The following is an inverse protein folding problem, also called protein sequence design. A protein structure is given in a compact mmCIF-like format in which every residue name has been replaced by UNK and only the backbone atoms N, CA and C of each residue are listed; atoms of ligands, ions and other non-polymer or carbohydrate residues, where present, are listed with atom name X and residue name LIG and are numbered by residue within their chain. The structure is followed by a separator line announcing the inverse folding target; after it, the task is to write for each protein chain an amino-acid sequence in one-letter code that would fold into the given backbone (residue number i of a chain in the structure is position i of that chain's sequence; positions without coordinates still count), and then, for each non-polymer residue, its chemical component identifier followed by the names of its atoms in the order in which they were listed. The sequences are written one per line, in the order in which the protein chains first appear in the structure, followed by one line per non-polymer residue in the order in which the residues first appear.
data_IF_873273929416
#
_entry.id   IF_873273929416
#
_cell.length_a   1.000
_cell.length_b   1.000
_cell.length_c   1.000
_cell.angle_alpha   90.00
_cell.angle_beta   90.00
_cell.angle_gamma   90.00
#
_symmetry.space_group_name_H-M   'P 1'
#
loop_
_entity.id
_entity.type
_entity.pdbx_description
1 polymer ?
#
# COMPACT_ATOMS: atom_id res chain seq x y z
N UNK A 1 22.04 10.48 -27.96
CA UNK A 1 20.35 10.62 -28.42
C UNK A 1 19.99 10.13 -29.74
N UNK A 2 20.73 11.06 -30.75
CA UNK A 2 20.51 10.87 -32.23
C UNK A 2 20.61 9.96 -32.72
N UNK A 3 21.64 9.31 -32.65
CA UNK A 3 21.88 7.85 -33.03
C UNK A 3 21.47 6.42 -33.21
N UNK A 4 20.63 6.43 -32.08
CA UNK A 4 19.65 5.66 -31.23
C UNK A 4 17.68 5.97 -31.92
N UNK A 5 17.64 7.19 -32.42
CA UNK A 5 16.19 7.67 -32.88
C UNK A 5 16.27 7.15 -33.98
N UNK A 6 15.02 6.33 -34.29
CA UNK A 6 14.60 6.38 -35.61
C UNK A 6 14.68 7.15 -36.42
N UNK A 7 14.81 7.15 -38.09
CA UNK A 7 14.90 8.00 -39.58
C UNK A 7 13.78 8.79 -39.11
N UNK A 8 13.72 9.69 -39.22
CA UNK A 8 12.65 10.82 -39.33
C UNK A 8 12.46 11.58 -40.70
N UNK A 9 11.62 11.80 -41.06
CA UNK A 9 11.46 12.61 -42.50
C UNK A 9 12.03 13.76 -42.23
N UNK A 10 12.88 14.31 -42.83
CA UNK A 10 13.82 16.23 -42.55
C UNK A 10 12.34 17.28 -42.90
N UNK A 11 11.69 17.10 -42.43
CA UNK A 11 10.04 17.89 -42.03
C UNK A 11 9.77 18.88 -40.86
N UNK A 12 9.35 19.88 -40.51
CA UNK A 12 8.79 20.41 -39.27
C UNK A 12 8.17 19.04 -38.00
N UNK A 13 7.09 18.01 -38.99
CA UNK A 13 6.72 17.29 -38.17
C UNK A 13 7.92 16.56 -37.68
N UNK A 14 8.63 15.70 -38.06
CA UNK A 14 9.27 14.90 -38.40
C UNK A 14 10.31 15.22 -37.10
N UNK A 15 11.23 16.52 -37.63
CA UNK A 15 11.86 17.33 -35.96
C UNK A 15 11.16 17.18 -34.61
N UNK A 16 9.97 18.01 -34.88
CA UNK A 16 8.81 17.94 -33.33
C UNK A 16 8.52 16.31 -33.12
N UNK A 17 8.51 15.59 -33.62
CA UNK A 17 8.23 13.96 -33.47
C UNK A 17 9.59 13.46 -33.00
N UNK A 18 10.99 13.87 -33.47
CA UNK A 18 12.13 13.09 -33.22
C UNK A 18 13.15 13.81 -31.91
N UNK A 19 12.69 15.21 -31.90
CA UNK A 19 12.61 15.60 -30.22
C UNK A 19 11.96 15.63 -29.13
N UNK A 20 10.40 15.34 -29.17
CA UNK A 20 10.08 14.39 -28.38
C UNK A 20 10.26 12.99 -28.17
N UNK A 21 10.59 12.19 -28.84
CA UNK A 21 11.24 10.84 -28.36
C UNK A 21 12.34 11.71 -27.45
N UNK A 22 13.18 12.24 -28.20
CA UNK A 22 14.85 12.24 -27.61
C UNK A 22 14.44 12.57 -26.35
N UNK A 23 13.81 13.41 -25.60
CA UNK A 23 13.01 14.22 -24.32
C UNK A 23 12.61 12.70 -23.49
N UNK A 24 11.87 12.26 -24.29
CA UNK A 24 11.23 10.84 -23.31
C UNK A 24 12.66 10.08 -22.86
N UNK A 25 13.36 9.75 -24.20
CA UNK A 25 14.74 9.01 -23.56
C UNK A 25 15.27 9.61 -22.71
N UNK A 26 16.01 10.98 -22.48
CA UNK A 26 16.51 11.93 -22.01
C UNK A 26 16.10 11.52 -20.16
N UNK A 27 14.38 11.48 -19.77
CA UNK A 27 13.69 11.78 -19.13
C UNK A 27 14.12 10.05 -18.36
N UNK A 28 14.07 8.88 -18.84
CA UNK A 28 14.79 7.74 -18.76
C UNK A 28 16.30 7.96 -18.52
N UNK A 29 17.09 8.47 -19.10
CA UNK A 29 18.19 8.18 -18.44
C UNK A 29 18.71 8.97 -16.84
N UNK A 30 17.83 9.67 -16.89
CA UNK A 30 17.51 10.66 -15.65
C UNK A 30 17.52 10.04 -14.51
N UNK A 31 16.91 9.51 -14.92
CA UNK A 31 16.87 8.30 -13.32
C UNK A 31 17.47 7.18 -12.91
N UNK A 32 18.41 7.16 -13.73
CA UNK A 32 19.63 5.86 -13.67
C UNK A 32 19.31 4.69 -14.66
N UNK A 33 18.30 4.70 -15.53
CA UNK A 33 18.36 3.58 -17.16
C UNK A 33 19.53 4.00 -18.00
N UNK A 34 20.20 2.92 -18.26
CA UNK A 34 21.51 3.48 -18.81
C UNK A 34 21.44 3.86 -20.40
N UNK A 35 21.81 4.25 -21.49
CA UNK A 35 22.00 4.90 -23.25
C UNK A 35 21.44 3.05 -23.80
N UNK A 36 22.06 2.34 -22.98
CA UNK A 36 21.91 0.52 -23.66
C UNK A 36 20.43 0.25 -23.43
N UNK A 37 19.86 0.36 -22.16
CA UNK A 37 18.31 0.07 -21.78
C UNK A 37 17.72 0.45 -22.50
N UNK A 38 17.46 2.38 -22.75
CA UNK A 38 16.50 3.04 -23.48
C UNK A 38 16.57 2.88 -24.84
N UNK A 39 17.77 2.49 -25.76
CA UNK A 39 18.01 2.14 -26.64
C UNK A 39 17.24 1.25 -27.63
N UNK A 40 16.42 0.43 -26.34
CA UNK A 40 16.03 -1.14 -26.65
C UNK A 40 14.27 -0.58 -26.91
N UNK A 41 13.78 0.34 -25.68
CA UNK A 41 12.25 1.05 -26.48
C UNK A 41 12.62 1.90 -27.89
N UNK A 42 13.35 2.10 -28.01
CA UNK A 42 13.33 3.15 -29.37
C UNK A 42 13.21 2.11 -30.48
N UNK A 43 13.90 0.91 -30.39
CA UNK A 43 14.06 -0.04 -31.63
C UNK A 43 12.16 -0.63 -31.59
N UNK A 44 11.41 -0.79 -30.10
CA UNK A 44 9.97 -1.37 -30.28
C UNK A 44 8.93 -0.66 -31.09
N UNK A 45 9.28 1.08 -30.82
CA UNK A 45 8.23 1.79 -31.77
C UNK A 45 7.29 2.52 -30.14
N UNK A 46 7.41 1.46 -29.16
CA UNK A 46 6.91 2.14 -27.61
C UNK A 46 7.10 3.50 -27.90
N UNK A 47 5.84 4.09 -28.27
CA UNK A 47 5.44 5.43 -27.29
C UNK A 47 5.90 5.38 -26.02
N UNK A 48 6.99 6.50 -25.23
CA UNK A 48 7.04 6.67 -24.23
C UNK A 48 5.96 6.97 -22.94
N UNK A 49 4.69 6.26 -23.68
CA UNK A 49 2.97 6.36 -22.70
C UNK A 49 3.50 6.55 -21.70
N UNK A 50 3.27 7.93 -21.05
CA UNK A 50 3.60 8.38 -20.11
C UNK A 50 4.74 7.92 -18.80
N UNK A 51 5.85 8.43 -19.15
CA UNK A 51 6.92 7.90 -17.90
C UNK A 51 6.34 7.72 -16.55
N UNK A 52 5.70 6.34 -16.18
CA UNK A 52 5.14 5.65 -15.23
C UNK A 52 5.67 4.34 -14.99
N UNK A 53 5.77 4.33 -13.61
CA UNK A 53 5.81 2.34 -12.95
C UNK A 53 4.66 2.26 -13.61
N UNK A 54 5.00 0.85 -13.80
CA UNK A 54 3.90 -0.28 -14.59
C UNK A 54 3.61 -0.37 -15.55
N UNK A 55 3.95 1.03 -16.04
CA UNK A 55 3.37 1.00 -17.86
C UNK A 55 4.45 0.05 -19.02
N UNK A 56 3.50 -0.20 -19.85
CA UNK A 56 4.43 -0.68 -20.66
C UNK A 56 5.87 -0.75 -21.17
N UNK A 57 6.62 0.18 -21.47
CA UNK A 57 7.58 0.66 -21.61
C UNK A 57 8.73 0.41 -19.94
N UNK A 58 7.83 0.69 -18.83
CA UNK A 58 8.56 0.18 -17.92
C UNK A 58 8.70 -0.96 -17.56
N UNK A 59 7.42 -2.28 -17.59
CA UNK A 59 7.50 -3.66 -17.59
C UNK A 59 8.99 -3.98 -18.40
N UNK A 60 8.69 -3.45 -19.93
CA UNK A 60 9.79 -3.94 -20.68
C UNK A 60 11.49 -3.88 -20.31
N UNK A 61 11.54 -2.18 -19.87
CA UNK A 61 12.98 -2.17 -19.49
C UNK A 61 13.18 -2.60 -17.65
N UNK A 62 12.30 -3.14 -17.11
CA UNK A 62 12.23 -3.75 -16.02
C UNK A 62 12.36 -5.19 -15.85
N UNK A 63 11.79 -6.02 -17.06
CA UNK A 63 12.13 -7.75 -17.03
C UNK A 63 13.53 -7.40 -17.53
N UNK A 64 13.78 -6.98 -18.53
CA UNK A 64 15.33 -6.64 -18.66
C UNK A 64 16.38 -6.78 -18.23
N UNK A 65 16.03 -5.82 -17.04
CA UNK A 65 17.04 -5.89 -16.02
C UNK A 65 17.09 -6.05 -14.81
N UNK A 66 16.12 -6.83 -14.32
CA UNK A 66 15.85 -7.94 -13.13
C UNK A 66 16.38 -8.97 -13.38
N UNK A 67 17.12 -9.38 -11.87
CA UNK A 67 18.00 -10.31 -12.24
C UNK A 67 19.74 -9.83 -12.72
N UNK A 68 19.25 -9.33 -13.91
CA UNK A 68 21.13 -8.49 -14.34
C UNK A 68 21.72 -7.43 -14.08
N UNK A 69 20.86 -6.70 -12.95
CA UNK A 69 20.92 -5.15 -12.75
C UNK A 69 21.05 -5.17 -11.38
N UNK A 70 22.18 -4.44 -10.84
CA UNK A 70 22.10 -4.53 -9.57
C UNK A 70 20.56 -3.95 -8.36
N UNK A 71 20.39 -4.45 -7.87
CA UNK A 71 19.25 -4.61 -6.71
C UNK A 71 19.13 -3.07 -6.56
N UNK A 72 20.06 -2.51 -5.20
CA UNK A 72 19.80 -1.17 -4.91
C UNK A 72 19.78 -0.11 -6.19
N UNK A 73 20.13 -0.83 -7.33
CA UNK A 73 20.59 0.62 -8.63
C UNK A 73 18.91 0.77 -9.00
N UNK A 74 18.00 -0.81 -9.10
CA UNK A 74 17.08 -1.12 -9.81
C UNK A 74 15.35 -0.35 -8.75
N UNK A 75 15.98 -0.25 -7.12
CA UNK A 75 15.09 0.20 -6.24
C UNK A 75 15.44 1.71 -6.13
N UNK A 76 16.68 2.71 -6.51
CA UNK A 76 16.70 3.80 -6.62
C UNK A 76 16.21 4.18 -7.92
N UNK A 77 16.10 3.49 -8.94
CA UNK A 77 15.14 3.96 -9.99
C UNK A 77 13.93 4.12 -9.93
N UNK A 78 13.15 3.23 -8.76
CA UNK A 78 11.59 3.23 -9.05
C UNK A 78 11.31 4.34 -8.14
N UNK A 79 12.10 4.88 -6.96
CA UNK A 79 11.66 5.97 -6.30
C UNK A 79 12.15 6.90 -6.88
N UNK A 80 13.27 7.55 -7.66
CA UNK A 80 13.41 8.35 -8.61
C UNK A 80 12.03 8.80 -9.90
N UNK A 81 11.81 7.38 -10.02
CA UNK A 81 10.65 7.24 -11.04
C UNK A 81 9.34 7.47 -10.50
N UNK A 82 8.83 7.40 -9.14
CA UNK A 82 8.35 8.07 -8.27
C UNK A 82 8.21 9.28 -7.49
N UNK A 83 9.41 10.18 -7.89
CA UNK A 83 9.54 11.41 -7.21
C UNK A 83 9.49 11.63 -5.92
N UNK A 84 9.93 10.48 -4.94
CA UNK A 84 9.80 9.63 -3.67
C UNK A 84 10.64 10.93 -2.95
N UNK A 85 9.90 11.65 -2.13
CA UNK A 85 10.41 12.76 -1.38
C UNK A 85 11.56 11.86 -0.31
N UNK A 86 12.58 12.69 0.49
CA UNK A 86 12.98 12.04 2.33
C UNK A 86 12.41 11.93 3.00
N UNK A 87 11.09 12.42 2.81
CA UNK A 87 10.01 12.73 3.90
C UNK A 87 8.59 12.34 3.25
N UNK A 88 7.56 11.81 3.66
CA UNK A 88 6.42 12.42 2.95
C UNK A 88 6.01 13.14 4.17
N UNK A 89 4.88 14.24 3.48
CA UNK A 89 4.15 15.09 3.75
C UNK A 89 2.93 15.11 4.65
N UNK A 90 2.07 13.97 4.00
CA UNK A 90 0.42 13.60 4.00
C UNK A 90 -0.27 14.71 3.71
N UNK A 91 -0.09 15.53 2.40
CA UNK A 91 -0.48 16.69 1.81
C UNK A 91 -1.37 15.82 0.95
N UNK A 92 -2.58 16.45 0.49
CA UNK A 92 -3.43 16.02 -0.14
C UNK A 92 -2.35 15.81 -1.94
N UNK A 93 -1.68 17.12 -2.15
CA UNK A 93 -1.74 17.41 -3.78
C UNK A 93 -0.12 16.41 -3.75
N UNK A 94 0.56 16.40 -2.73
CA UNK A 94 1.91 15.52 -2.75
C UNK A 94 1.58 13.94 -2.95
N UNK A 95 0.41 13.29 -2.39
CA UNK A 95 -0.19 12.06 -2.28
C UNK A 95 -0.96 12.13 -3.69
N UNK A 96 -1.35 12.75 -4.53
CA UNK A 96 -1.80 12.98 -5.82
C UNK A 96 -0.92 12.38 -6.91
N UNK A 97 -0.29 13.56 -6.53
CA UNK A 97 1.10 13.33 -7.61
C UNK A 97 2.02 12.31 -7.53
N UNK A 98 2.14 11.64 -6.30
CA UNK A 98 2.89 10.23 -6.20
C UNK A 98 1.98 9.15 -6.92
N UNK A 99 0.96 9.33 -6.34
CA UNK A 99 -0.06 7.97 -6.73
C UNK A 99 0.17 8.55 -9.10
N UNK A 100 -0.17 9.58 -9.38
CA UNK A 100 -0.30 9.53 -10.87
C UNK A 100 1.20 9.16 -11.33
N UNK A 101 2.49 8.96 -10.73
CA UNK A 101 3.17 8.36 -11.19
C UNK A 101 3.31 6.82 -11.63
N UNK A 102 2.06 5.77 -11.23
CA UNK A 102 1.78 5.10 -11.59
C UNK A 102 1.17 4.61 -12.83
N UNK A 103 1.41 3.68 -13.61
CA UNK A 103 0.20 3.40 -14.67
C UNK A 103 -1.11 2.67 -13.97
N UNK A 104 -2.10 3.07 -15.17
CA UNK A 104 -3.42 2.31 -14.83
C UNK A 104 -3.30 1.08 -15.12
N UNK A 105 -2.65 0.59 -15.92
CA UNK A 105 -2.33 -1.05 -15.97
C UNK A 105 -1.79 -1.92 -15.08
N UNK A 106 -1.22 -0.84 -13.84
CA UNK A 106 -0.51 -1.43 -12.61
C UNK A 106 -1.68 -2.05 -12.03
N UNK A 107 -1.80 -3.16 -11.84
CA UNK A 107 -2.86 -3.60 -10.81
C UNK A 107 -2.83 -4.28 -9.35
N UNK A 108 -3.50 -4.39 -8.54
CA UNK A 108 -2.70 -4.60 -6.94
C UNK A 108 -2.03 -5.79 -6.85
N UNK A 109 -2.12 -6.64 -7.86
CA UNK A 109 -2.20 -8.18 -7.93
C UNK A 109 -0.72 -8.48 -9.46
N UNK A 110 -0.11 -7.45 -9.93
CA UNK A 110 0.80 -7.37 -10.83
C UNK A 110 1.92 -8.17 -10.16
N UNK A 111 2.79 -9.09 -11.17
CA UNK A 111 3.74 -9.65 -10.29
C UNK A 111 4.97 -8.56 -10.51
N UNK A 112 4.92 -7.16 -10.66
CA UNK A 112 6.00 -6.21 -10.42
C UNK A 112 6.33 -5.97 -8.97
N UNK A 113 5.16 -5.86 -8.53
CA UNK A 113 5.14 -5.81 -6.74
C UNK A 113 6.02 -6.88 -6.06
N UNK A 114 5.87 -8.30 -6.28
CA UNK A 114 6.27 -9.40 -6.02
C UNK A 114 8.05 -9.57 -6.04
N UNK A 115 8.06 -8.99 -7.31
CA UNK A 115 9.51 -8.63 -7.72
C UNK A 115 10.33 -7.62 -6.97
N UNK A 116 9.72 -6.47 -7.34
CA UNK A 116 10.01 -5.50 -5.77
C UNK A 116 10.29 -5.68 -4.58
N UNK A 117 9.42 -6.41 -4.44
CA UNK A 117 9.52 -6.85 -3.06
C UNK A 117 11.05 -8.13 -2.43
N UNK A 118 11.19 -8.91 -3.22
CA UNK A 118 12.02 -9.68 -3.18
C UNK A 118 13.28 -8.70 -3.41
N UNK A 119 13.50 -8.07 -3.69
CA UNK A 119 14.53 -6.74 -4.37
C UNK A 119 14.99 -6.04 -3.30
N UNK A 120 13.70 -5.70 -2.60
CA UNK A 120 14.11 -4.89 -0.74
C UNK A 120 14.75 -6.47 0.01
N UNK A 121 13.65 -7.73 0.06
CA UNK A 121 14.26 -8.78 0.40
C UNK A 121 15.65 -8.88 0.30
N UNK A 122 16.69 -8.61 -0.66
CA UNK A 122 17.61 -9.03 -0.75
C UNK A 122 18.15 -7.56 -0.66
N UNK A 123 18.35 -6.51 -0.21
CA UNK A 123 18.65 -5.33 -0.35
C UNK A 123 19.27 -5.10 1.17
N UNK A 124 18.21 -5.18 1.79
CA UNK A 124 17.97 -5.25 3.67
C UNK A 124 17.86 -6.17 4.44
N UNK A 125 19.21 -7.00 3.92
CA UNK A 125 19.29 -8.54 5.09
C UNK A 125 18.80 -8.42 6.68
N UNK A 126 18.35 -8.65 7.34
CA UNK A 126 17.67 -8.90 8.59
C UNK A 126 17.74 -7.43 9.02
N UNK A 127 17.36 -6.82 10.20
CA UNK A 127 16.93 -5.93 10.42
C UNK A 127 17.54 -4.36 9.52
N UNK A 128 18.04 -4.21 9.06
CA UNK A 128 18.79 -3.55 8.56
C UNK A 128 18.14 -2.15 7.65
N UNK A 129 16.88 -2.43 7.57
CA UNK A 129 15.67 -1.75 6.97
C UNK A 129 15.57 -0.78 7.94
N UNK A 130 15.81 -0.90 9.53
CA UNK A 130 15.62 0.19 10.60
C UNK A 130 16.74 1.22 10.43
N UNK A 131 17.86 1.02 9.99
CA UNK A 131 19.02 1.68 9.67
C UNK A 131 18.60 3.02 9.36
N UNK A 132 19.10 4.18 9.53
CA UNK A 132 18.99 5.52 10.13
C UNK A 132 19.50 6.13 8.13
N UNK A 133 19.42 5.69 7.52
CA UNK A 133 19.80 6.15 6.15
C UNK A 133 18.76 6.58 5.30
N UNK A 134 18.88 7.46 4.43
CA UNK A 134 17.59 8.02 3.50
C UNK A 134 17.05 7.28 2.61
N UNK A 135 17.87 6.52 2.06
CA UNK A 135 17.39 5.29 1.55
C UNK A 135 16.90 4.37 1.71
N UNK A 136 17.06 3.50 3.16
CA UNK A 136 15.64 2.73 3.86
C UNK A 136 14.95 3.77 4.44
N UNK A 137 14.56 4.67 4.66
CA UNK A 137 13.51 5.45 5.04
C UNK A 137 13.04 5.83 3.95
N UNK A 138 13.28 6.17 2.51
CA UNK A 138 12.42 6.22 1.54
C UNK A 138 11.45 4.93 0.97
N UNK A 139 12.67 3.80 0.95
CA UNK A 139 12.10 2.60 0.84
C UNK A 139 10.80 2.08 2.00
N UNK A 140 11.30 2.50 3.14
CA UNK A 140 9.97 1.88 4.11
C UNK A 140 8.80 2.78 3.79
N UNK A 141 8.82 4.36 3.87
CA UNK A 141 7.54 5.46 3.13
C UNK A 141 6.72 4.97 1.94
N UNK A 142 7.91 4.32 1.22
CA UNK A 142 7.30 4.02 0.15
C UNK A 142 6.68 2.66 0.12
N UNK A 143 6.30 2.26 1.26
CA UNK A 143 5.31 1.12 1.22
C UNK A 143 3.97 1.92 1.43
N UNK A 144 3.48 3.03 1.76
CA UNK A 144 2.48 3.88 1.82
C UNK A 144 2.01 4.48 0.72
N UNK A 145 3.04 4.92 -0.40
CA UNK A 145 2.38 5.33 -1.79
C UNK A 145 2.00 3.91 -2.55
N UNK A 146 2.82 2.39 -2.68
CA UNK A 146 2.41 1.59 -3.32
C UNK A 146 1.02 1.49 -2.48
N UNK A 147 0.39 1.27 -1.36
CA UNK A 147 -0.72 1.13 -0.74
C UNK A 147 -1.73 1.86 -1.66
N UNK A 148 -1.69 3.35 -1.00
CA UNK A 148 -2.28 4.58 -1.78
C UNK A 148 -2.75 4.02 -3.49
N UNK A 149 -1.91 4.05 -4.11
CA UNK A 149 -1.53 3.34 -5.37
C UNK A 149 -2.57 2.65 -5.74
N UNK A 150 -2.38 1.33 -4.87
CA UNK A 150 -3.20 0.17 -4.99
C UNK A 150 -5.34 0.33 -4.81
N UNK A 151 -5.22 1.27 -3.56
CA UNK A 151 -6.14 1.37 -3.29
C UNK A 151 -7.01 2.67 -4.26
N UNK A 152 -6.38 3.27 -4.72
CA UNK A 152 -6.61 4.10 -5.95
C UNK A 152 -6.79 3.57 -7.33
N UNK A 153 -6.32 2.62 -7.54
CA UNK A 153 -6.31 1.25 -8.43
C UNK A 153 -7.63 1.24 -8.65
N UNK A 154 -8.07 0.51 -7.15
CA UNK A 154 -9.67 -0.05 -7.22
C UNK A 154 -10.40 0.46 -7.80
N UNK A 155 -10.46 2.14 -7.20
CA UNK A 155 -11.49 3.09 -7.10
C UNK A 155 -11.23 3.70 -8.60
N UNK A 156 -10.39 3.83 -9.23
CA UNK A 156 -10.66 3.91 -10.82
C UNK A 156 -10.90 3.45 -11.70
N UNK A 157 -10.89 1.58 -11.49
CA UNK A 157 -10.95 0.87 -12.76
C UNK A 157 -12.39 0.18 -11.82
N UNK A 158 -12.88 -0.27 -10.84
CA UNK A 158 -14.14 -0.77 -10.15
C UNK A 158 -15.34 -0.16 -9.74
N UNK A 159 -14.78 1.07 -8.97
CA UNK A 159 -15.87 1.67 -8.32
C UNK A 159 -16.87 2.56 -9.56
N UNK A 160 -17.77 2.94 -9.32
CA UNK A 160 -18.51 3.84 -9.69
C UNK A 160 -19.55 4.66 -9.02
N UNK A 161 -19.82 5.65 -9.20
CA UNK A 161 -20.88 7.04 -8.31
C UNK A 161 -21.45 6.21 -7.09
N UNK A 162 -22.13 5.26 -7.02
CA UNK A 162 -22.72 5.00 -6.26
C UNK A 162 -22.07 3.71 -5.44
N UNK A 163 -21.17 3.50 -5.24
CA UNK A 163 -20.02 2.44 -5.11
C UNK A 163 -18.90 3.06 -3.63
N UNK A 164 -19.18 2.11 -2.79
CA UNK A 164 -17.91 1.91 -1.42
C UNK A 164 -17.12 1.36 -1.96
N UNK A 165 -15.64 2.04 -1.52
CA UNK A 165 -14.31 1.36 -2.01
C UNK A 165 -14.98 -0.03 -1.40
N UNK A 166 -15.25 -0.53 -0.51
CA UNK A 166 -15.79 -2.37 -0.33
C UNK A 166 -16.33 -2.49 -1.50
N UNK A 167 -17.56 -2.45 -2.08
CA UNK A 167 -18.14 -2.81 -3.16
C UNK A 167 -17.10 -2.88 -4.54
N UNK A 168 -16.19 -1.86 -4.68
CA UNK A 168 -14.89 -2.02 -5.81
C UNK A 168 -14.65 -3.34 -5.61
N UNK A 169 -13.73 -3.21 -4.18
CA UNK A 169 -12.61 -4.02 -3.28
C UNK A 169 -13.53 -5.21 -3.73
N UNK A 170 -14.65 -5.93 -3.59
CA UNK A 170 -15.39 -7.12 -3.28
C UNK A 170 -15.66 -7.22 -5.15
N UNK A 171 -15.31 -6.83 -5.95
CA UNK A 171 -15.70 -6.95 -7.37
C UNK A 171 -14.31 -7.22 -7.99
N UNK A 172 -13.19 -6.41 -7.18
CA UNK A 172 -11.59 -7.14 -7.95
C UNK A 172 -11.51 -8.74 -7.33
N UNK A 173 -11.80 -8.98 -6.22
CA UNK A 173 -12.00 -10.32 -5.35
C UNK A 173 -12.87 -11.36 -6.02
N UNK A 174 -14.03 -11.04 -6.28
CA UNK A 174 -15.07 -11.84 -6.89
C UNK A 174 -14.40 -13.04 -7.48
N UNK A 175 -13.34 -12.96 -8.16
CA UNK A 175 -12.23 -14.24 -9.51
C UNK A 175 -11.09 -14.72 -8.73
N UNK A 176 -11.13 -14.46 -7.56
CA UNK A 176 -9.95 -14.55 -6.52
C UNK A 176 -10.15 -15.55 -5.71
N UNK A 177 -9.20 -16.37 -5.27
CA UNK A 177 -9.25 -17.92 -4.46
C UNK A 177 -8.94 -17.03 -2.99
N UNK A 178 -10.12 -17.61 -2.54
CA UNK A 178 -10.10 -16.97 -0.68
C UNK A 178 -9.30 -18.03 -0.11
N UNK A 179 -8.68 -17.86 0.72
CA UNK A 179 -8.37 -18.27 2.02
C UNK A 179 -9.53 -19.42 2.57
N UNK A 180 -9.36 -20.59 2.26
CA UNK A 180 -10.03 -21.37 3.38
C UNK A 180 -9.39 -22.63 3.57
N UNK A 181 -9.79 -23.41 5.24
CA UNK A 181 -9.16 -24.72 5.65
C UNK A 181 -8.89 -25.80 4.43
N UNK A 182 -9.63 -26.16 3.44
CA UNK A 182 -9.67 -26.90 2.67
C UNK A 182 -8.42 -26.21 0.78
N UNK A 183 -8.02 -25.18 0.99
CA UNK A 183 -7.66 -24.70 0.13
C UNK A 183 -5.83 -24.70 0.22
N UNK A 184 -4.81 -25.21 -0.77
CA UNK A 184 -3.75 -25.13 0.48
C UNK A 184 -3.47 -23.85 -0.69
N UNK A 185 -3.84 -23.39 -1.86
CA UNK A 185 -3.46 -22.06 -1.94
C UNK A 185 -4.48 -21.13 -2.16
N UNK A 186 -4.65 -20.05 -1.74
CA UNK A 186 -5.25 -18.60 -2.13
C UNK A 186 -4.18 -17.36 -2.37
N UNK A 187 -5.19 -16.71 -3.14
CA UNK A 187 -5.19 -15.17 -3.39
C UNK A 187 -5.28 -14.20 -2.28
N UNK A 188 -6.16 -14.31 -1.74
CA UNK A 188 -6.35 -13.51 -0.05
C UNK A 188 -6.89 -14.09 1.02
N UNK A 189 -6.88 -13.42 1.68
CA UNK A 189 -7.09 -13.70 3.27
C UNK A 189 -7.83 -12.84 3.90
N UNK A 190 -8.93 -12.90 4.69
CA UNK A 190 -9.62 -12.19 5.38
C UNK A 190 -9.88 -12.55 7.22
N UNK A 191 -8.57 -13.71 7.18
CA UNK A 191 -8.08 -13.82 8.84
C UNK A 191 -7.13 -13.27 9.74
N UNK A 192 -6.53 -13.02 9.05
CA UNK A 192 -5.80 -11.59 9.47
C UNK A 192 -6.13 -10.36 10.29
N UNK A 193 -5.13 -10.49 11.53
CA UNK A 193 -5.90 -9.69 12.44
C UNK A 193 -5.94 -8.06 12.25
N UNK A 194 -7.21 -7.13 12.31
CA UNK A 194 -7.50 -5.61 12.00
C UNK A 194 -6.88 -4.94 13.09
N UNK A 195 -6.80 -5.70 14.90
CA UNK A 195 -6.43 -4.99 15.96
C UNK A 195 -5.59 -3.88 15.70
N UNK A 196 -4.21 -4.05 15.02
CA UNK A 196 -3.46 -2.99 14.89
C UNK A 196 -3.86 -1.30 14.27
N UNK A 197 -4.67 -1.57 13.52
CA UNK A 197 -5.92 -0.81 12.54
C UNK A 197 -7.00 -0.59 13.44
N UNK A 198 -7.25 -0.87 14.85
CA UNK A 198 -8.20 0.04 15.52
C UNK A 198 -8.03 0.61 16.64
N UNK A 199 -6.85 1.56 16.76
CA UNK A 199 -6.38 2.36 17.15
C UNK A 199 -7.34 3.32 17.92
N UNK A 200 -7.84 3.90 18.90
CA UNK A 200 -8.46 4.86 19.98
C UNK A 200 -7.46 5.57 20.73
N UNK A 201 -7.71 6.36 21.33
CA UNK A 201 -6.90 7.47 22.13
C UNK A 201 -8.25 7.33 23.35
N UNK A 202 -7.83 7.59 24.68
CA UNK A 202 -8.66 7.51 26.10
C UNK A 202 -8.52 9.05 26.57
N UNK A 203 -9.19 9.97 26.91
CA UNK A 203 -8.95 11.30 27.74
C UNK A 203 -10.10 11.31 28.93
N UNK A 204 -10.17 11.29 29.77
CA UNK A 204 -10.79 11.85 31.52
C UNK A 204 -11.85 10.36 31.22
N UNK A 205 -11.13 8.89 30.87
CA UNK A 205 -12.19 7.93 30.99
C UNK A 205 -13.16 7.95 29.77
N UNK A 206 -12.77 8.35 28.27
CA UNK A 206 -14.17 8.50 27.59
C UNK A 206 -12.80 8.03 26.43
N UNK A 207 -13.43 7.45 25.55
CA UNK A 207 -12.92 6.87 24.15
C UNK A 207 -13.35 7.93 23.21
N UNK A 208 -12.10 8.11 22.78
CA UNK A 208 -12.01 8.90 21.65
C UNK A 208 -11.53 8.50 19.99
N UNK A 209 -12.43 8.12 19.27
CA UNK A 209 -12.09 7.42 17.88
C UNK A 209 -11.41 8.35 16.97
N UNK A 210 -10.55 7.84 16.35
CA UNK A 210 -9.88 9.12 14.44
C UNK A 210 -11.20 9.37 14.27
N UNK A 211 -11.27 10.90 13.57
CA UNK A 211 -12.60 11.67 13.36
C UNK A 211 -13.54 11.86 14.07
N UNK A 212 -13.35 11.96 15.52
CA UNK A 212 -14.40 12.22 16.64
C UNK A 212 -15.85 11.17 16.21
N UNK A 213 -15.42 10.28 15.43
CA UNK A 213 -16.62 9.57 14.81
C UNK A 213 -16.76 7.85 15.53
N UNK A 214 -17.37 7.15 15.23
CA UNK A 214 -17.25 5.19 15.76
C UNK A 214 -16.82 5.05 13.96
N UNK A 215 -15.87 4.55 13.89
CA UNK A 215 -15.14 3.79 13.50
C UNK A 215 -14.07 2.47 13.62
N UNK A 216 -14.51 1.38 12.83
CA UNK A 216 -14.23 -0.01 13.38
C UNK A 216 -13.53 -0.44 11.76
N UNK A 217 -12.40 -1.35 11.96
CA UNK A 217 -11.86 -1.42 10.90
C UNK A 217 -11.20 -2.60 10.50
N UNK A 218 -11.54 -3.15 9.14
CA UNK A 218 -11.42 -4.60 9.15
C UNK A 218 -10.20 -4.60 7.47
N UNK A 219 -9.60 -5.75 7.65
CA UNK A 219 -8.33 -6.07 6.99
C UNK A 219 -8.36 -7.20 5.89
N UNK A 220 -8.07 -6.25 4.73
CA UNK A 220 -8.04 -7.99 3.44
C UNK A 220 -6.39 -7.77 2.96
N UNK A 221 -6.14 -9.08 3.39
CA UNK A 221 -5.08 -8.84 2.87
C UNK A 221 -4.47 -10.55 1.37
N UNK A 222 -4.31 -9.36 0.42
CA UNK A 222 -3.76 -10.19 -1.03
C UNK A 222 -2.37 -10.35 -1.29
N UNK A 223 -2.13 -11.91 -1.40
CA UNK A 223 -0.70 -12.22 -1.94
C UNK A 223 0.03 -11.98 -0.77
N UNK A 224 0.36 -11.79 0.23
CA UNK A 224 0.31 -11.37 1.64
C UNK A 224 1.43 -9.95 1.68
N UNK A 225 1.72 -9.62 0.42
CA UNK A 225 2.15 -8.25 0.12
C UNK A 225 0.76 -7.13 0.26
N UNK A 226 -0.24 -7.16 -0.40
CA UNK A 226 -1.08 -5.69 -0.51
C UNK A 226 -2.12 -6.01 0.55
N UNK A 227 -2.36 -5.20 1.64
CA UNK A 227 -2.99 -4.74 2.61
C UNK A 227 -3.92 -3.60 2.06
N UNK A 228 -5.27 -4.08 2.05
CA UNK A 228 -6.56 -3.11 2.24
C UNK A 228 -7.11 -2.92 3.32
N UNK A 229 -7.28 -1.68 4.16
CA UNK A 229 -8.17 -1.36 5.08
C UNK A 229 -8.80 -0.67 5.18
N UNK A 230 -10.42 -1.81 5.93
CA UNK A 230 -11.38 -1.14 5.49
C UNK A 230 -12.02 -0.44 6.56
N UNK A 231 -13.15 1.17 6.76
CA UNK A 231 -13.75 1.13 7.98
C UNK A 231 -15.01 0.39 7.96
N UNK A 232 -16.14 0.80 8.64
CA UNK A 232 -17.70 -0.22 8.72
C UNK A 232 -18.58 0.78 7.88
N UNK A 233 -17.78 2.20 7.10
CA UNK A 233 -18.77 2.59 6.20
C UNK A 233 -18.16 1.91 4.54
N UNK A 234 -16.92 1.62 4.79
CA UNK A 234 -16.70 0.76 3.44
C UNK A 234 -15.56 1.47 2.73
N UNK A 235 -15.09 2.64 3.58
CA UNK A 235 -13.67 3.62 3.11
C UNK A 235 -12.81 2.80 3.31
N UNK A 236 -11.70 2.90 1.95
CA UNK A 236 -10.30 2.25 2.37
C UNK A 236 -9.90 3.73 3.28
N UNK A 237 -8.76 2.72 3.66
CA UNK A 237 -8.02 3.71 5.10
C UNK A 237 -6.38 3.83 4.61
N UNK A 238 -5.83 4.97 4.11
CA UNK A 238 -4.13 4.92 3.67
C UNK A 238 -3.83 6.00 4.55
N UNK A 239 -2.40 5.65 5.13
CA UNK A 239 -1.70 7.18 5.49
C UNK A 239 -1.58 8.13 4.76
N UNK A 240 -1.70 8.06 3.68
CA UNK A 240 -1.80 9.14 1.78
C UNK A 240 -2.45 8.93 1.28
N UNK A 241 -3.92 8.65 1.53
CA UNK A 241 -4.93 8.68 0.76
C UNK A 241 -4.69 9.85 -0.43
N UNK A 242 -5.23 9.71 -1.69
CA UNK A 242 -5.41 10.56 -2.84
C UNK A 242 -6.51 11.17 -3.19
N UNK A 243 -7.93 10.73 -2.50
CA UNK A 243 -8.51 11.31 -2.49
C UNK A 243 -9.11 12.21 -1.21
N UNK A 244 -8.97 11.87 -0.12
CA UNK A 244 -9.46 11.94 0.87
C UNK A 244 -8.46 11.77 2.41
N UNK A 245 -7.92 12.55 3.10
CA UNK A 245 -7.07 12.94 4.03
C UNK A 245 -8.30 12.91 5.55
N UNK A 246 -7.96 11.65 6.40
CA UNK A 246 -8.73 11.37 7.50
C UNK A 246 -7.59 10.67 8.29
N UNK A 247 -7.93 11.55 9.40
CA UNK A 247 -7.41 10.51 10.76
C UNK A 247 -7.27 9.55 11.36
N UNK A 248 -8.18 8.46 10.94
CA UNK A 248 -8.57 7.06 10.81
C UNK A 248 -7.89 6.83 9.19
N UNK A 249 -7.66 7.54 8.66
CA UNK A 249 -6.23 6.98 7.37
C UNK A 249 -5.44 7.18 8.02
N UNK A 250 -4.54 8.29 8.68
CA UNK A 250 -3.50 8.58 9.26
C UNK A 250 -3.25 7.13 10.28
N UNK A 251 -3.86 7.42 11.32
CA UNK A 251 -3.42 6.28 12.45
C UNK A 251 -3.68 5.14 11.77
N UNK A 252 -4.54 4.68 10.98
CA UNK A 252 -4.98 3.07 11.09
C UNK A 252 -4.77 2.55 9.69
N UNK A 253 -3.97 2.98 8.49
CA UNK A 253 -4.06 2.73 7.54
C UNK A 253 -3.09 1.71 7.06
N UNK A 254 -3.72 1.46 5.84
CA UNK A 254 -2.65 0.49 4.77
C UNK A 254 -1.54 0.33 5.03
N UNK A 255 -0.36 -0.12 4.89
CA UNK A 255 0.95 -0.11 4.16
C UNK A 255 1.12 -1.92 3.51
N UNK A 256 1.58 -1.25 2.20
CA UNK A 256 2.42 -2.93 1.49
C UNK A 256 3.06 -3.66 2.35
N UNK A 257 3.52 -4.94 2.61
CA UNK A 257 4.74 -5.70 3.34
C UNK A 257 5.34 -6.62 2.03
N UNK A 258 6.90 -5.70 2.33
CA UNK A 258 8.04 -6.45 1.40
C UNK A 258 8.24 -8.01 2.00
N UNK A 259 7.97 -8.55 3.33
CA UNK A 259 8.22 -9.76 3.78
C UNK A 259 6.82 -10.86 3.07
N UNK A 260 7.36 -11.90 2.57
CA UNK A 260 6.42 -12.94 2.08
C UNK A 260 5.49 -13.57 2.84
N UNK A 261 5.76 -13.84 4.26
CA UNK A 261 4.80 -14.70 5.34
C UNK A 261 5.03 -13.95 6.50
N UNK A 262 3.74 -14.32 7.58
CA UNK A 262 3.65 -13.28 8.60
C UNK A 262 5.01 -13.79 9.75
N UNK A 263 6.20 -14.25 9.52
CA UNK A 263 7.60 -14.56 10.04
C UNK A 263 8.32 -13.88 10.72
N UNK A 264 9.47 -13.94 10.96
CA UNK A 264 10.59 -12.83 11.00
C UNK A 264 10.91 -12.12 10.61
N UNK A 265 11.16 -11.95 9.56
CA UNK A 265 10.78 -11.36 8.34
C UNK A 265 10.39 -10.05 8.14
N UNK A 266 9.11 -10.57 8.39
CA UNK A 266 7.72 -9.50 8.62
C UNK A 266 7.82 -8.43 9.61
N UNK A 267 8.92 -9.17 10.79
CA UNK A 267 8.87 -7.91 11.75
C UNK A 267 10.69 -6.78 11.10
N UNK A 268 11.33 -7.51 10.35
CA UNK A 268 12.44 -6.99 10.03
C UNK A 268 12.14 -5.81 8.99
N UNK A 269 11.06 -6.45 7.91
CA UNK A 269 10.83 -5.04 6.95
C UNK A 269 9.68 -4.32 7.18
N UNK A 270 8.82 -5.05 7.84
CA UNK A 270 7.39 -4.53 7.69
C UNK A 270 6.86 -3.98 9.08
N UNK A 271 7.73 -4.41 10.14
CA UNK A 271 7.18 -3.92 11.44
C UNK A 271 8.61 -3.11 12.35
N UNK A 272 9.53 -3.36 12.57
CA UNK A 272 10.75 -2.70 13.10
C UNK A 272 10.93 -1.09 12.85
N UNK A 273 11.17 -1.43 11.20
CA UNK A 273 11.11 -0.11 10.54
C UNK A 273 10.34 1.28 11.22
N UNK A 274 9.43 0.68 11.17
CA UNK A 274 8.46 1.87 11.72
C UNK A 274 8.85 2.85 13.07
N UNK A 275 9.23 2.34 13.67
CA UNK A 275 9.85 3.49 14.98
C UNK A 275 11.16 3.96 14.86
N UNK A 276 12.03 3.87 13.28
CA UNK A 276 12.71 4.68 12.68
C UNK A 276 12.56 5.10 11.34
N UNK A 277 10.94 5.04 11.03
CA UNK A 277 10.57 5.79 9.37
C UNK A 277 9.83 5.97 9.19
N UNK A 278 9.03 5.72 9.70
CA UNK A 278 7.35 6.44 10.27
C UNK A 278 7.58 8.08 9.92
N UNK A 279 6.50 8.19 8.77
CA UNK A 279 6.46 9.98 8.71
C UNK A 279 5.96 10.59 9.54
N UNK A 280 6.79 11.94 9.83
CA UNK A 280 6.99 12.71 10.76
C UNK A 280 5.35 13.18 10.93
N UNK A 281 4.55 13.23 10.01
CA UNK A 281 3.06 14.04 9.97
C UNK A 281 2.34 13.05 10.65
N UNK A 282 2.64 11.96 10.35
CA UNK A 282 2.06 10.49 11.19
C UNK A 282 1.93 10.66 12.51
N UNK A 283 3.49 10.78 13.26
CA UNK A 283 3.59 10.48 14.38
C UNK A 283 3.22 11.76 15.15
N UNK A 284 3.04 12.66 14.46
CA UNK A 284 2.60 14.07 14.97
C UNK A 284 0.75 14.34 15.82
N UNK A 285 0.08 13.20 14.53
CA UNK A 285 -1.20 12.90 14.37
C UNK A 285 -1.90 11.83 15.79
N UNK A 286 -0.69 10.36 15.83
CA UNK A 286 -0.79 9.36 16.80
C UNK A 286 -0.92 9.87 18.17
N UNK A 287 0.50 10.71 18.13
CA UNK A 287 0.64 11.43 20.09
C UNK A 287 0.67 12.98 19.67
N UNK A 288 0.00 13.60 20.94
CA UNK A 288 0.24 14.75 20.82
C UNK A 288 0.43 14.83 22.39
N UNK A 289 0.92 15.95 22.86
CA UNK A 289 0.80 15.69 24.14
C UNK A 289 -0.30 15.25 25.00
N UNK A 290 -1.31 15.52 24.85
CA UNK A 290 -2.72 15.39 25.18
C UNK A 290 -3.43 13.94 24.92
N UNK A 291 -3.08 13.80 23.98
CA UNK A 291 -3.78 12.34 23.42
C UNK A 291 -2.80 11.44 22.74
N UNK A 292 -2.79 9.93 22.61
CA UNK A 292 -2.25 8.96 22.26
C UNK A 292 -3.30 7.81 21.71
N UNK A 293 -3.31 7.71 20.57
CA UNK A 293 -3.79 6.51 19.93
C UNK A 293 -3.12 5.28 20.21
N UNK A 294 -4.01 4.51 20.63
CA UNK A 294 -3.27 2.65 20.92
C UNK A 294 -4.23 2.01 20.48
N UNK A 295 -3.32 0.59 20.13
CA UNK A 295 -4.12 -0.74 19.38
C UNK A 295 -4.80 -1.48 20.54
N UNK A 296 -6.18 -1.95 20.67
CA UNK A 296 -6.30 -2.87 21.45
C UNK A 296 -5.22 -4.08 22.02
N UNK A 297 -5.03 -4.75 22.72
CA UNK A 297 -3.96 -5.74 23.64
C UNK A 297 -4.64 -6.86 23.15
N UNK A 298 -3.60 -7.86 22.77
CA UNK A 298 -3.61 -9.05 22.43
C UNK A 298 -3.79 -9.87 23.28
N UNK A 299 -4.66 -10.12 24.38
CA UNK A 299 -4.67 -11.08 25.47
C UNK A 299 -6.12 -11.76 25.57
N UNK A 300 -6.05 -12.72 25.27
CA UNK A 300 -7.45 -14.03 24.94
C UNK A 300 -8.13 -14.04 25.82
N UNK A 301 -7.45 -14.34 27.45
CA UNK A 301 -8.64 -14.53 28.47
C UNK A 301 -7.75 -13.61 29.55
N UNK A 302 -8.84 -13.11 30.53
CA UNK A 302 -8.44 -12.13 31.60
C UNK A 302 -7.03 -12.77 32.27
N UNK A 303 -7.09 -14.55 32.57
CA UNK A 303 -5.99 -15.28 33.90
C UNK A 303 -4.58 -14.55 33.01
N UNK A 304 -4.66 -14.18 31.48
CA UNK A 304 -3.91 -13.81 30.62
C UNK A 304 -2.86 -12.50 30.62
N UNK A 305 -3.86 -11.97 31.68
CA UNK A 305 -3.37 -10.30 31.47
C UNK A 305 -2.68 -9.88 32.68
N UNK A 306 -1.59 -9.31 32.84
CA UNK A 306 -0.51 -8.84 34.08
C UNK A 306 -1.11 -8.31 34.70
N UNK A 307 -2.51 -7.38 34.23
CA UNK A 307 -3.47 -6.52 35.51
C UNK A 307 -4.81 -6.79 34.57
N UNK A 308 -5.22 -6.19 35.48
CA UNK A 308 -7.12 -5.57 35.10
C UNK A 308 -6.85 -4.27 34.61
N UNK A 309 -5.92 -3.64 34.40
CA UNK A 309 -5.93 -2.77 33.07
C UNK A 309 -5.84 -3.04 32.18
N UNK A 310 -4.73 -4.01 31.90
CA UNK A 310 -4.49 -4.69 30.50
C UNK A 310 -5.52 -5.63 30.30
N UNK A 311 -6.34 -5.82 31.08
CA UNK A 311 -7.45 -6.85 30.89
C UNK A 311 -8.95 -6.15 29.79
N UNK A 312 -8.79 -4.94 30.59
CA UNK A 312 -9.98 -3.94 29.94
C UNK A 312 -9.27 -3.26 28.72
N UNK A 313 -7.96 -2.97 28.64
CA UNK A 313 -7.80 -2.71 27.03
C UNK A 313 -7.10 -4.12 26.21
N UNK A 314 -8.19 -5.26 26.26
CA UNK A 314 -7.86 -6.63 25.13
C UNK A 314 -8.84 -6.04 24.02
N UNK A 315 -8.52 -6.46 23.08
CA UNK A 315 -8.88 -6.97 21.71
C UNK A 315 -10.45 -7.54 22.10
N UNK A 316 -9.94 -8.72 22.94
CA UNK A 316 -11.19 -9.96 23.20
C UNK A 316 -12.12 -9.62 24.35
N UNK A 317 -12.32 -8.39 25.55
CA UNK A 317 -12.81 -8.15 26.15
C UNK A 317 -14.19 -7.67 25.77
N UNK A 318 -15.24 -8.15 26.41
CA UNK A 318 -16.62 -7.37 25.69
C UNK A 318 -16.78 -6.15 26.31
N UNK A 319 -16.44 -6.19 27.75
CA UNK A 319 -17.15 -5.09 28.92
C UNK A 319 -15.54 -3.97 28.96
N UNK A 320 -14.56 -4.34 27.85
CA UNK A 320 -13.28 -3.51 27.79
C UNK A 320 -13.25 -2.43 27.60
N UNK A 321 -12.00 -1.35 27.81
CA UNK A 321 -12.25 0.26 27.11
C UNK A 321 -12.58 -0.19 25.76
N UNK A 322 -12.15 -0.87 24.41
CA UNK A 322 -12.36 -1.19 23.19
C UNK A 322 -13.62 -1.90 23.33
N UNK A 323 -14.67 -1.88 23.59
CA UNK A 323 -15.57 -2.81 23.29
C UNK A 323 -16.82 -1.72 23.03
N UNK A 324 -17.85 -2.25 21.92
CA UNK A 324 -18.69 -0.94 21.82
C UNK A 324 -20.28 -2.19 21.95
N UNK A 325 -21.44 -1.61 22.43
CA UNK A 325 -22.69 -2.44 22.54
C UNK A 325 -22.61 -3.72 22.79
N UNK A 326 -21.90 -3.95 23.78
CA UNK A 326 -21.90 -4.98 24.51
C UNK A 326 -21.21 -6.13 23.64
N UNK A 327 -20.45 -6.31 22.26
CA UNK A 327 -19.53 -6.51 21.86
C UNK A 327 -17.67 -6.22 21.90
N UNK A 328 -17.16 -7.39 21.84
CA UNK A 328 -15.74 -7.13 21.83
C UNK A 328 -15.22 -6.68 20.64
N UNK A 329 -14.23 -5.73 20.71
CA UNK A 329 -13.67 -5.45 19.35
C UNK A 329 -13.62 -6.47 18.15
N UNK A 330 -12.78 -7.14 18.47
CA UNK A 330 -12.87 -8.79 17.65
C UNK A 330 -14.22 -9.39 17.00
N UNK A 331 -14.99 -9.31 18.00
CA UNK A 331 -16.80 -9.75 17.80
C UNK A 331 -17.08 -8.74 16.26
N UNK A 332 -16.79 -7.44 17.03
CA UNK A 332 -17.90 -6.71 16.30
C UNK A 332 -16.35 -6.20 14.90
N UNK A 333 -15.46 -6.19 14.74
CA UNK A 333 -14.67 -6.90 13.41
C UNK A 333 -15.08 -8.31 12.71
N UNK A 334 -15.24 -9.19 13.64
CA UNK A 334 -16.19 -10.83 12.42
C UNK A 334 -17.21 -10.23 12.33
N UNK A 335 -18.39 -9.26 12.63
CA UNK A 335 -19.44 -9.00 12.11
C UNK A 335 -18.97 -8.61 10.45
N UNK A 336 -18.34 -7.07 10.52
CA UNK A 336 -17.82 -6.50 9.68
C UNK A 336 -17.25 -7.47 8.65
N UNK A 337 -16.14 -8.56 8.65
CA UNK A 337 -15.98 -9.56 7.73
C UNK A 337 -17.29 -10.44 7.45
N UNK A 338 -18.02 -10.80 8.21
CA UNK A 338 -19.30 -11.70 7.51
C UNK A 338 -20.30 -11.01 6.52
N UNK A 339 -20.48 -9.68 6.99
CA UNK A 339 -20.65 -8.60 6.09
C UNK A 339 -20.50 -8.50 4.57
N UNK A 340 -18.76 -8.50 4.72
CA UNK A 340 -17.98 -8.47 3.55
C UNK A 340 -18.37 -9.78 2.71
N UNK A 341 -18.31 -10.41 3.26
CA UNK A 341 -18.01 -12.20 2.80
C UNK A 341 -19.52 -12.42 2.28
N UNK A 342 -20.73 -11.81 2.88
CA UNK A 342 -21.95 -11.84 2.17
C UNK A 342 -22.16 -11.48 0.74
N UNK A 343 -21.36 -9.99 0.92
CA UNK A 343 -21.36 -9.17 -0.29
C UNK A 343 -20.43 -9.93 -1.64
N UNK A 344 -19.51 -10.18 -1.00
CA UNK A 344 -18.53 -10.97 -2.14
C UNK A 344 -19.41 -12.08 -2.77
N UNK A 345 -20.10 -12.88 -1.88
CA UNK A 345 -21.23 -14.17 -2.03
C UNK A 345 -22.17 -13.64 -2.86
N UNK A 346 -23.10 -12.82 -2.39
CA UNK A 346 -23.60 -12.10 -3.90
C UNK A 346 -23.40 -11.76 -5.34
N UNK A 347 -21.53 -11.03 -5.11
CA UNK A 347 -21.29 -10.85 -6.21
C UNK A 347 -20.92 -12.24 -7.70
N UNK A 348 -21.25 -13.38 -6.68
CA UNK A 348 -20.45 -14.13 -7.58
C UNK A 348 -21.40 -15.05 -8.24
N UNK A 349 -23.49 -14.43 -7.79
CA UNK A 349 -24.21 -14.73 -8.75
C UNK A 349 -24.87 -14.30 -9.21
N UNK A 350 -24.28 -12.67 -9.37
CA UNK A 350 -24.62 -11.87 -10.39
C UNK A 350 -23.74 -11.92 -11.54
N UNK A 351 -24.75 -12.14 -12.88
CA UNK A 351 -24.15 -12.44 -14.05
C UNK A 351 -23.94 -10.99 -14.51
N UNK A 352 -22.59 -10.69 -15.22
CA UNK A 352 -21.91 -9.19 -15.74
C UNK A 352 -23.05 -8.59 -16.28
#
# INVERSE_FOLDING_TARGET
MWRILGNSSFSQTGLRKRYQEAKQLLLWESVGWTREDVKQLAKKDLQPSAFRIGSQAFNFLWQAAYGNKEPQKLLSIVLDMAAMPEELSGDLQENQELVHRFSDDLAPDNTFWHEFSLLVQEIFPKDTLSAKTNFAKRIHQFRYVISSQQAQWIRDHLRNEKMTDSQALARFLRKKKRKVWYHPTYDYTLYDSARLHNKVAFKDGQMIYPDDSYRLNFKVLLNFHTEFILDNEGHFLNEIDAEHITQNGIINGASFNYANSGNQRHWELDVNPTKSHDPLFRDAVIATKDLRFTAPKYILKKIEAASEEDWQKSYFNKKGLYASGCKSNFKAVKHLIRQFKKELFKLKWTKN
#
